data_IF_539130577401
#
_entry.id   IF_539130577401
#
_cell.length_a   1.000
_cell.length_b   1.000
_cell.length_c   1.000
_cell.angle_alpha   90.00
_cell.angle_beta   90.00
_cell.angle_gamma   90.00
#
_symmetry.space_group_name_H-M   'P 1'
#
loop_
_entity.id
_entity.type
_entity.pdbx_description
1 polymer ?
#
# COMPACT_ATOMS: atom_id res chain seq x y z
N UNK A 1 5.94 -35.70 -3.04
CA UNK A 1 7.30 -34.50 -2.77
C UNK A 1 7.40 -33.79 -4.07
N UNK A 2 6.02 -33.35 -4.55
CA UNK A 2 5.96 -32.89 -5.84
C UNK A 2 6.32 -31.43 -5.62
N UNK A 3 7.39 -31.04 -6.92
CA UNK A 3 7.63 -29.84 -7.27
C UNK A 3 7.23 -28.20 -6.63
N UNK A 4 7.96 -27.77 -5.73
CA UNK A 4 7.71 -26.59 -5.19
C UNK A 4 7.44 -25.58 -5.95
N UNK A 5 8.08 -25.46 -6.92
CA UNK A 5 8.23 -24.45 -8.46
C UNK A 5 7.24 -24.53 -9.48
N UNK A 6 6.16 -24.36 -9.89
CA UNK A 6 5.96 -24.67 -10.69
C UNK A 6 6.12 -22.90 -11.25
N UNK A 7 5.87 -22.93 -12.71
CA UNK A 7 6.59 -21.27 -13.06
C UNK A 7 5.20 -20.82 -13.37
N UNK A 8 4.37 -20.78 -13.32
CA UNK A 8 3.03 -19.92 -12.56
C UNK A 8 3.52 -19.29 -11.13
N UNK A 9 4.03 -19.68 -10.32
CA UNK A 9 4.03 -19.13 -9.21
C UNK A 9 5.09 -18.49 -9.09
N UNK A 10 6.49 -18.52 -9.54
CA UNK A 10 7.19 -17.53 -9.69
C UNK A 10 6.83 -16.33 -10.47
N UNK A 11 6.07 -16.17 -11.78
CA UNK A 11 5.41 -15.43 -12.25
C UNK A 11 4.04 -14.73 -11.48
N UNK A 12 3.71 -15.13 -10.31
CA UNK A 12 2.70 -14.47 -9.56
C UNK A 12 3.70 -13.57 -8.35
N UNK A 13 4.77 -14.29 -8.42
CA UNK A 13 5.73 -13.37 -7.06
C UNK A 13 6.13 -12.33 -7.67
N UNK A 14 6.75 -12.59 -9.25
CA UNK A 14 7.40 -11.49 -10.24
C UNK A 14 6.50 -10.35 -10.09
N UNK A 15 5.14 -10.32 -10.51
CA UNK A 15 4.15 -9.27 -10.41
C UNK A 15 3.70 -8.50 -9.63
N UNK A 16 3.87 -9.57 -8.26
CA UNK A 16 3.85 -9.06 -6.95
C UNK A 16 4.57 -7.73 -6.68
N UNK A 17 5.99 -8.38 -6.70
CA UNK A 17 6.93 -7.88 -6.66
C UNK A 17 7.26 -6.50 -7.39
N UNK A 18 6.98 -6.16 -9.21
CA UNK A 18 6.78 -5.49 -10.02
C UNK A 18 5.97 -4.74 -9.58
N UNK A 19 4.45 -4.40 -8.84
CA UNK A 19 4.02 -3.78 -8.47
C UNK A 19 3.82 -2.97 -7.29
N UNK A 20 4.58 -3.97 -6.57
CA UNK A 20 4.75 -3.79 -4.98
C UNK A 20 6.04 -2.19 -5.61
N UNK A 21 7.08 -2.36 -6.57
CA UNK A 21 7.96 -1.74 -7.29
C UNK A 21 7.25 -0.45 -7.10
N UNK A 22 6.38 -0.39 -8.22
CA UNK A 22 5.78 0.71 -8.98
C UNK A 22 5.22 1.51 -7.98
N UNK A 23 4.34 1.03 -6.76
CA UNK A 23 3.80 1.61 -5.82
C UNK A 23 4.48 2.26 -4.77
N UNK A 24 5.56 1.80 -4.22
CA UNK A 24 6.66 2.14 -4.05
C UNK A 24 7.53 3.57 -4.08
N UNK A 25 7.82 3.53 -5.68
CA UNK A 25 8.52 4.43 -6.58
C UNK A 25 7.49 5.78 -6.42
N UNK A 26 6.09 5.68 -6.24
CA UNK A 26 5.08 6.74 -6.23
C UNK A 26 4.88 7.55 -4.91
N UNK A 27 5.14 6.17 -4.04
CA UNK A 27 4.94 6.54 -2.59
C UNK A 27 6.11 7.53 -2.07
N UNK A 28 7.50 7.10 -2.75
CA UNK A 28 8.82 7.67 -2.24
C UNK A 28 9.25 9.02 -2.94
N UNK A 29 8.31 9.22 -4.56
CA UNK A 29 8.99 10.26 -5.23
C UNK A 29 7.91 11.43 -4.92
N UNK A 30 6.71 11.18 -4.94
CA UNK A 30 5.39 12.09 -4.80
C UNK A 30 4.63 12.44 -3.53
N UNK A 31 4.42 11.13 -3.01
CA UNK A 31 3.54 11.55 -1.56
C UNK A 31 4.43 11.37 -0.62
N UNK A 32 5.84 11.09 0.28
CA UNK A 32 6.79 11.16 0.93
C UNK A 32 7.09 12.62 1.39
N UNK A 33 7.45 12.81 -0.02
CA UNK A 33 7.69 14.73 0.59
C UNK A 33 6.86 15.24 0.76
N UNK A 34 5.87 15.14 0.39
CA UNK A 34 4.63 15.78 0.60
C UNK A 34 4.09 15.90 1.23
N UNK A 35 4.30 14.61 2.35
CA UNK A 35 3.43 13.96 3.36
C UNK A 35 2.03 13.94 3.36
N UNK A 36 1.63 13.01 2.12
CA UNK A 36 0.59 12.64 1.56
C UNK A 36 0.22 11.10 2.37
N UNK A 37 -0.60 11.13 3.13
CA UNK A 37 -0.60 9.49 3.33
C UNK A 37 -2.00 9.08 2.68
N UNK A 38 -1.57 7.67 1.87
CA UNK A 38 -2.84 7.17 0.72
C UNK A 38 -3.91 6.28 2.06
N UNK A 39 -4.79 7.35 1.57
CA UNK A 39 -5.95 6.91 2.68
C UNK A 39 -6.45 5.37 2.26
N UNK A 40 -6.39 4.40 2.88
CA UNK A 40 -7.28 3.04 2.93
C UNK A 40 -8.25 2.61 3.94
N UNK A 41 -8.53 1.89 4.66
CA UNK A 41 -9.03 1.80 5.75
C UNK A 41 -9.52 2.61 6.92
N UNK A 42 -8.10 3.44 6.91
CA UNK A 42 -8.18 4.55 7.77
C UNK A 42 -8.45 5.74 7.16
N UNK A 43 -9.00 5.71 5.70
CA UNK A 43 -10.08 7.27 5.28
C UNK A 43 -11.70 6.32 5.32
N UNK A 44 -11.59 5.22 4.74
CA UNK A 44 -13.23 4.63 5.02
C UNK A 44 -13.67 4.70 6.57
N UNK A 45 -12.63 4.80 7.53
CA UNK A 45 -13.01 4.58 8.84
C UNK A 45 -12.98 6.12 9.64
N UNK A 46 -12.69 7.03 8.45
CA UNK A 46 -12.36 8.99 8.75
C UNK A 46 -14.41 9.10 8.22
N UNK A 47 -14.66 8.37 7.16
CA UNK A 47 -16.28 8.51 6.74
C UNK A 47 -17.24 8.52 7.40
N UNK A 48 -17.03 6.76 8.21
CA UNK A 48 -17.99 6.33 8.59
C UNK A 48 -17.91 6.70 10.70
N UNK A 49 -17.36 7.78 10.86
CA UNK A 49 -17.40 8.36 12.07
C UNK A 49 -17.99 9.70 11.58
N UNK A 50 -17.88 10.02 10.80
CA UNK A 50 -18.38 11.48 10.42
C UNK A 50 -20.01 11.37 9.98
N UNK A 51 -20.36 9.84 9.87
CA UNK A 51 -21.62 9.34 9.38
C UNK A 51 -21.74 8.97 10.70
N UNK A 52 -21.82 8.55 11.82
CA UNK A 52 -21.83 7.53 13.30
C UNK A 52 -22.22 8.68 13.66
N UNK A 53 -21.60 10.20 14.54
CA UNK A 53 -21.51 10.81 14.93
C UNK A 53 -21.26 10.95 16.62
N UNK A 54 -19.69 10.58 17.02
CA UNK A 54 -19.62 10.75 18.39
C UNK A 54 -18.18 9.70 18.91
N UNK A 55 -18.12 8.85 18.33
CA UNK A 55 -16.94 7.57 18.99
C UNK A 55 -15.35 7.99 18.39
N UNK A 56 -14.39 7.62 18.86
CA UNK A 56 -13.07 8.13 18.74
C UNK A 56 -12.57 7.39 17.32
N UNK A 57 -11.70 7.95 16.40
CA UNK A 57 -11.60 7.21 14.64
C UNK A 57 -10.95 5.66 14.99
N UNK A 58 -10.32 5.85 16.07
CA UNK A 58 -9.27 4.85 16.39
C UNK A 58 -10.35 3.46 16.84
N UNK A 59 -11.05 3.76 17.85
CA UNK A 59 -11.80 2.08 18.08
C UNK A 59 -12.45 1.81 16.63
N UNK A 60 -13.15 2.68 15.92
CA UNK A 60 -14.02 2.39 14.58
C UNK A 60 -13.16 1.63 13.84
N UNK A 61 -11.43 2.27 13.78
CA UNK A 61 -10.65 1.76 12.63
C UNK A 61 -10.26 0.38 13.69
N UNK A 62 -10.08 -0.27 14.31
CA UNK A 62 -9.90 -1.04 14.98
C UNK A 62 -10.89 -1.97 14.98
N UNK A 63 -12.19 -2.00 15.28
CA UNK A 63 -13.39 -2.75 14.85
C UNK A 63 -13.72 -3.10 12.96
N UNK A 64 -13.19 -2.37 12.48
CA UNK A 64 -12.82 -2.56 10.69
C UNK A 64 -11.77 -3.56 10.29
N UNK A 65 -10.57 -3.11 11.26
CA UNK A 65 -9.30 -3.88 11.13
C UNK A 65 -9.69 -5.49 11.09
N UNK A 66 -9.85 -5.64 12.37
CA UNK A 66 -10.61 -7.09 12.63
C UNK A 66 -11.53 -7.30 12.08
N UNK A 67 -12.66 -7.00 11.22
CA UNK A 67 -13.68 -7.91 10.40
C UNK A 67 -12.89 -7.76 9.56
N UNK A 68 -12.24 -7.26 8.74
CA UNK A 68 -11.70 -7.40 7.52
C UNK A 68 -10.62 -8.43 7.68
N UNK A 69 -10.05 -8.47 8.35
CA UNK A 69 -8.63 -9.52 9.14
C UNK A 69 -9.01 -10.89 9.08
N UNK A 70 -10.42 -10.98 9.68
CA UNK A 70 -11.23 -12.20 9.59
C UNK A 70 -12.02 -12.56 8.93
N UNK A 71 -12.72 -11.82 8.08
CA UNK A 71 -12.88 -11.93 6.10
C UNK A 71 -12.15 -12.49 5.44
N UNK A 72 -10.70 -11.90 5.57
CA UNK A 72 -9.19 -12.16 4.53
C UNK A 72 -9.06 -13.32 5.19
N UNK A 73 -8.75 -13.82 6.23
CA UNK A 73 -8.68 -15.09 6.57
C UNK A 73 -9.58 -16.10 6.07
N UNK A 74 -10.80 -16.39 6.16
CA UNK A 74 -11.32 -17.27 5.94
C UNK A 74 -12.07 -16.98 4.66
N UNK A 75 -12.10 -16.27 3.62
CA UNK A 75 -12.17 -16.07 1.94
C UNK A 75 -11.28 -15.87 1.22
N UNK A 76 -10.07 -15.22 1.63
CA UNK A 76 -8.76 -15.41 0.45
C UNK A 76 -7.88 -16.83 0.80
N UNK A 77 -7.84 -17.92 1.58
CA UNK A 77 -6.92 -18.99 1.91
C UNK A 77 -5.53 -18.66 1.99
N UNK A 78 -4.85 -19.90 2.61
CA UNK A 78 -3.45 -19.42 3.03
C UNK A 78 -2.50 -18.95 1.70
N UNK A 79 -2.95 -19.48 0.62
CA UNK A 79 -1.96 -18.92 -0.63
C UNK A 79 -2.28 -17.26 -0.52
N UNK A 80 -3.34 -16.92 -0.46
CA UNK A 80 -3.31 -15.29 -0.74
C UNK A 80 -2.55 -14.56 0.52
N UNK A 81 -3.11 -15.11 1.99
CA UNK A 81 -2.25 -14.56 2.77
C UNK A 81 -0.67 -14.59 2.68
N UNK A 82 -0.41 -15.83 2.29
CA UNK A 82 1.17 -15.61 2.01
C UNK A 82 2.04 -14.62 1.14
N UNK A 83 1.22 -14.39 -0.04
CA UNK A 83 1.50 -13.23 -1.26
C UNK A 83 1.24 -11.77 -0.32
N UNK A 84 -0.10 -11.60 0.37
CA UNK A 84 0.11 -10.61 1.27
C UNK A 84 1.23 -9.84 1.94
N UNK A 85 1.34 -10.72 2.58
CA UNK A 85 2.40 -10.92 3.70
C UNK A 85 4.07 -10.53 3.09
N UNK A 86 4.24 -11.40 2.03
CA UNK A 86 5.24 -11.03 0.82
C UNK A 86 5.14 -9.92 0.45
N UNK A 87 4.18 -8.85 0.34
CA UNK A 87 4.16 -7.87 -0.30
C UNK A 87 3.88 -6.95 0.51
N UNK A 88 3.25 -7.07 2.04
CA UNK A 88 3.59 -6.11 2.89
C UNK A 88 5.16 -6.01 3.58
N UNK A 89 5.96 -6.93 3.57
CA UNK A 89 7.40 -6.94 3.91
C UNK A 89 8.21 -6.09 2.85
N UNK A 90 7.87 -6.55 0.89
CA UNK A 90 8.41 -6.08 0.41
C UNK A 90 8.37 -4.04 0.00
N UNK A 91 7.07 -3.87 0.26
CA UNK A 91 6.67 -2.56 0.14
C UNK A 91 7.77 -1.71 0.87
N UNK A 92 8.06 -1.62 2.52
CA UNK A 92 8.64 -0.67 3.02
C UNK A 92 10.34 -1.26 2.38
N UNK A 93 10.86 -2.08 2.33
CA UNK A 93 11.99 -2.18 1.70
C UNK A 93 12.69 -1.69 0.17
N UNK A 94 11.37 -1.75 -0.68
CA UNK A 94 11.57 -0.78 -1.80
C UNK A 94 11.46 0.76 -1.70
N UNK A 95 10.29 1.12 -0.57
CA UNK A 95 10.71 2.59 0.00
C UNK A 95 11.78 3.04 0.51
N UNK A 96 12.06 2.29 1.27
CA UNK A 96 14.03 2.24 1.81
C UNK A 96 14.59 2.75 0.67
N UNK A 97 14.50 1.96 -0.30
CA UNK A 97 15.67 2.05 -1.32
C UNK A 97 15.33 3.02 -2.37
N UNK A 98 14.21 3.31 -2.42
CA UNK A 98 13.58 4.72 -3.34
C UNK A 98 13.67 5.87 -2.95
N UNK A 99 13.50 6.05 -1.42
CA UNK A 99 14.08 7.25 -0.69
C UNK A 99 15.41 7.73 -0.59
N UNK A 100 16.64 5.88 -0.39
CA UNK A 100 18.02 6.43 -0.42
C UNK A 100 17.94 7.38 -2.21
N UNK A 101 17.61 6.59 -2.76
CA UNK A 101 17.60 6.85 -4.72
C UNK A 101 17.26 8.40 -4.12
N UNK A 102 16.06 9.02 -4.03
CA UNK A 102 15.70 10.09 -3.88
C UNK A 102 16.75 11.56 -3.30
N UNK A 103 17.08 10.54 -2.02
CA UNK A 103 17.90 11.28 -1.80
C UNK A 103 19.33 12.06 -2.17
N UNK A 104 19.70 10.73 -2.86
CA UNK A 104 20.92 11.04 -4.00
C UNK A 104 20.92 11.93 -4.90
N UNK A 105 19.74 11.75 -5.79
CA UNK A 105 19.50 12.66 -7.33
C UNK A 105 18.76 14.05 -6.78
N UNK A 106 18.78 14.45 -5.66
CA UNK A 106 18.17 15.41 -4.83
C UNK A 106 16.76 15.86 -5.88
N UNK A 107 15.65 14.94 -6.18
CA UNK A 107 14.94 15.76 -7.27
C UNK A 107 14.43 16.42 -6.35
N UNK A 108 13.68 17.43 -6.43
CA UNK A 108 12.45 18.15 -5.46
C UNK A 108 11.36 18.08 -6.47
N UNK A 109 10.43 17.29 -6.01
CA UNK A 109 9.05 17.41 -6.38
C UNK A 109 8.42 17.76 -5.67
N UNK A 110 8.54 18.45 -4.77
CA UNK A 110 7.75 19.38 -3.51
C UNK A 110 6.78 20.72 -4.21
N UNK A 111 7.72 21.07 -4.84
CA UNK A 111 6.96 22.40 -5.50
C UNK A 111 6.40 22.22 -6.73
N UNK A 112 5.50 20.94 -7.05
CA UNK A 112 4.42 20.69 -7.61
C UNK A 112 2.95 20.68 -6.96
N UNK A 113 2.05 21.34 -7.34
CA UNK A 113 0.83 21.21 -7.36
C UNK A 113 0.10 19.82 -6.27
N UNK A 114 -0.11 19.93 -4.95
CA UNK A 114 -0.84 19.20 -3.88
C UNK A 114 -1.80 18.03 -5.53
N UNK A 115 -2.76 18.61 -5.68
CA UNK A 115 -3.70 17.91 -6.28
C UNK A 115 -3.03 17.43 -7.47
N UNK A 116 -1.92 17.44 -8.41
CA UNK A 116 -1.28 16.87 -9.77
C UNK A 116 -0.68 16.51 -9.13
N UNK A 117 0.14 15.87 -7.45
CA UNK A 117 0.98 15.32 -7.26
C UNK A 117 0.64 13.55 -6.79
N UNK A 118 -1.23 14.10 -5.95
CA UNK A 118 -2.13 13.30 -5.77
C UNK A 118 -2.85 12.21 -7.08
N UNK A 119 -2.87 13.31 -8.50
CA UNK A 119 -3.67 12.52 -9.21
C UNK A 119 -2.59 11.69 -9.93
N UNK A 120 -1.19 12.10 -10.28
CA UNK A 120 0.07 11.55 -10.87
C UNK A 120 -0.25 10.22 -9.65
N UNK A 121 0.22 10.21 -8.82
CA UNK A 121 0.09 9.19 -7.61
C UNK A 121 -0.65 8.04 -7.74
N UNK A 122 -1.61 8.75 -7.56
CA UNK A 122 -3.04 7.75 -7.88
C UNK A 122 -2.64 6.53 -9.10
N UNK A 123 -2.75 7.49 -10.09
CA UNK A 123 -2.62 7.29 -11.57
C UNK A 123 -1.32 5.44 -11.72
N UNK A 124 0.13 6.21 -11.04
CA UNK A 124 0.82 5.24 -10.80
C UNK A 124 0.57 4.16 -10.23
N UNK A 125 -0.19 4.00 -8.73
CA UNK A 125 -0.56 3.18 -8.28
C UNK A 125 -1.53 2.22 -8.75
N UNK A 126 -1.72 2.85 -9.51
CA UNK A 126 -3.47 2.00 -10.41
C UNK A 126 -4.34 2.26 -8.86
N UNK A 127 -4.50 3.01 -8.15
CA UNK A 127 -6.12 3.05 -7.48
C UNK A 127 -6.40 4.64 -7.99
#
# INVERSE_FOLDING_TARGET
MKALFTKKRILEFIYITCGVAIASFAFSFFLNPNNIVIGGISGISIIIKDLTGGYNPATMILILNVVLLLIGLVFLGKDFFIKTAYGSIMFPVFIWLFDFIYQIIAIDFSQMDMILVIVFSAIIMGS
#
